data_IF_651343508936
#
_entry.id   IF_651343508936
#
_cell.length_a   1.000
_cell.length_b   1.000
_cell.length_c   1.000
_cell.angle_alpha   90.00
_cell.angle_beta   90.00
_cell.angle_gamma   90.00
#
_symmetry.space_group_name_H-M   'P 1'
#
loop_
_entity.id
_entity.type
_entity.pdbx_description
1 polymer ?
#
# COMPACT_ATOMS: atom_id res chain seq x y z
N UNK A 1 3.61 -4.46 -16.48
CA UNK A 1 4.17 -2.99 -16.26
C UNK A 1 2.49 -3.17 -15.50
N UNK A 2 2.54 -2.40 -13.88
CA UNK A 2 1.63 -1.92 -12.92
C UNK A 2 0.89 -1.37 -13.45
N UNK A 3 -0.54 -1.51 -13.95
CA UNK A 3 -1.25 -0.82 -14.31
C UNK A 3 -1.57 0.45 -13.33
N UNK A 4 -1.54 1.98 -13.60
CA UNK A 4 -1.27 2.62 -12.72
C UNK A 4 -2.77 2.73 -12.02
N UNK A 5 -3.58 2.01 -11.47
CA UNK A 5 -4.58 1.68 -11.35
C UNK A 5 -5.29 2.57 -10.06
N UNK A 6 -4.35 2.44 -9.37
CA UNK A 6 -4.70 2.81 -7.66
C UNK A 6 -3.43 4.03 -7.70
N UNK A 7 -3.76 5.14 -7.45
CA UNK A 7 -3.05 6.23 -7.22
C UNK A 7 -2.44 5.67 -5.02
N UNK A 8 -0.80 6.44 -5.36
CA UNK A 8 -0.35 6.74 -3.91
C UNK A 8 -1.04 7.31 -3.12
N UNK A 9 -1.67 8.74 -3.50
CA UNK A 9 -2.88 9.45 -2.57
C UNK A 9 -4.06 8.89 -2.43
N UNK A 10 -4.58 8.18 -2.99
CA UNK A 10 -5.91 7.25 -2.66
C UNK A 10 -6.50 6.65 -1.53
N UNK A 11 -7.51 7.21 -0.99
CA UNK A 11 -8.12 6.81 0.22
C UNK A 11 -7.95 5.52 0.76
N UNK A 12 -7.57 4.67 -0.76
CA UNK A 12 -8.07 3.15 -0.29
C UNK A 12 -6.70 2.20 -0.20
N UNK A 13 -5.51 3.01 -0.84
CA UNK A 13 -4.10 2.86 -0.45
C UNK A 13 -3.60 3.34 0.84
N UNK A 14 -4.58 4.32 1.28
CA UNK A 14 -3.62 5.21 2.40
C UNK A 14 -4.66 4.14 3.71
N UNK A 15 -5.78 3.95 3.26
CA UNK A 15 -5.98 3.27 4.58
C UNK A 15 -5.48 1.78 4.35
N UNK A 16 -5.00 1.13 3.78
CA UNK A 16 -4.47 -0.01 3.86
C UNK A 16 -2.78 0.38 4.31
N UNK A 17 -2.19 1.13 4.07
CA UNK A 17 -0.98 1.28 4.46
C UNK A 17 -1.05 2.21 6.03
N UNK A 18 -2.00 2.67 6.35
CA UNK A 18 -2.02 3.05 7.58
C UNK A 18 -2.80 1.81 8.76
N UNK A 19 -3.48 0.71 8.00
CA UNK A 19 -3.52 -0.90 9.20
C UNK A 19 -2.51 -1.27 9.41
N UNK A 20 -1.40 -0.99 8.08
CA UNK A 20 -0.10 -2.23 7.81
C UNK A 20 0.65 -1.15 9.34
N UNK A 21 1.13 -0.07 9.14
CA UNK A 21 1.50 0.76 10.03
C UNK A 21 1.28 0.45 11.47
N UNK A 22 -0.24 0.69 11.49
CA UNK A 22 -0.66 0.40 13.10
C UNK A 22 -0.48 -0.93 13.60
N UNK A 23 0.01 -2.00 12.57
CA UNK A 23 0.34 -3.70 13.11
C UNK A 23 -1.10 -4.51 13.21
N UNK A 24 -1.90 -4.19 12.95
CA UNK A 24 -3.51 -4.35 12.47
C UNK A 24 -3.77 -5.27 11.40
N UNK A 25 -2.55 -5.24 10.50
CA UNK A 25 -2.37 -5.96 9.00
C UNK A 25 -1.68 -5.91 8.61
N UNK A 26 -1.06 -6.91 7.70
CA UNK A 26 -0.02 -7.53 6.95
C UNK A 26 -0.32 -7.20 5.69
N UNK A 27 1.25 -6.76 4.83
CA UNK A 27 1.22 -6.82 3.20
C UNK A 27 0.60 -7.73 2.26
N UNK A 28 0.79 -9.06 3.14
CA UNK A 28 -0.26 -10.42 2.24
C UNK A 28 -1.29 -10.08 2.53
N UNK A 29 -2.42 -9.50 3.49
CA UNK A 29 -3.73 -8.87 3.41
C UNK A 29 -3.98 -8.46 2.31
N UNK A 30 -3.56 -7.57 1.77
CA UNK A 30 -3.53 -6.66 1.20
C UNK A 30 -4.41 -7.20 -0.05
N UNK A 31 -5.53 -7.47 -1.06
CA UNK A 31 -5.95 -8.49 -2.24
C UNK A 31 -4.84 -7.64 -2.88
N UNK A 32 -4.89 -9.08 -3.85
CA UNK A 32 -3.93 -9.11 -5.41
C UNK A 32 -4.86 -8.83 -6.09
N UNK A 33 -5.53 -7.59 -6.37
CA UNK A 33 -6.28 -6.50 -7.45
C UNK A 33 -5.35 -6.03 -8.20
N UNK A 34 -5.68 -5.99 -9.65
CA UNK A 34 -4.99 -4.95 -9.71
C UNK A 34 -3.21 -4.47 -9.50
N UNK A 35 -3.41 -3.76 -9.22
CA UNK A 35 -1.69 -3.12 -8.86
C UNK A 35 -1.89 -2.29 -7.27
N UNK A 36 -3.11 -2.68 -6.59
CA UNK A 36 -3.41 -2.21 -5.14
C UNK A 36 -1.68 -2.56 -4.28
N UNK A 37 -1.54 -3.95 -3.67
CA UNK A 37 -0.79 -4.63 -3.32
C UNK A 37 0.67 -4.03 -4.03
N UNK A 38 1.17 -3.95 -5.24
CA UNK A 38 2.24 -3.06 -5.48
C UNK A 38 2.56 -1.84 -4.84
N UNK A 39 1.25 -1.36 -5.25
CA UNK A 39 1.17 0.52 -4.67
C UNK A 39 1.34 0.45 -3.17
N UNK A 40 0.50 -0.02 -2.35
CA UNK A 40 0.79 -0.09 -0.96
C UNK A 40 2.41 -0.55 -0.79
N UNK A 41 2.50 -1.39 -0.76
CA UNK A 41 4.21 -1.66 -0.66
C UNK A 41 5.07 -0.46 -1.35
N UNK A 42 4.47 0.15 -2.07
CA UNK A 42 5.66 1.21 -2.59
C UNK A 42 5.70 2.05 -1.62
N UNK A 43 4.35 2.65 -1.20
CA UNK A 43 3.97 3.78 -0.02
C UNK A 43 4.59 3.45 0.83
N UNK A 44 4.57 1.92 2.27
CA UNK A 44 5.27 1.88 3.01
C UNK A 44 6.08 1.63 2.59
N UNK A 45 7.30 1.53 1.75
CA UNK A 45 8.87 1.13 1.44
C UNK A 45 9.54 2.64 1.49
N UNK A 46 9.06 3.73 0.66
CA UNK A 46 9.31 5.27 1.00
C UNK A 46 8.72 5.77 2.68
N UNK A 47 8.05 5.03 2.96
CA UNK A 47 7.60 5.79 4.49
C UNK A 47 8.67 5.39 5.73
N UNK A 48 9.09 4.22 5.09
CA UNK A 48 10.33 3.33 6.18
C UNK A 48 11.59 3.48 5.45
N UNK A 49 11.80 4.19 4.40
CA UNK A 49 13.27 4.71 3.59
C UNK A 49 13.21 6.62 4.50
N UNK A 50 12.38 6.85 5.33
CA UNK A 50 12.09 8.40 5.55
C UNK A 50 12.68 8.43 6.86
N UNK A 51 13.92 7.47 7.45
CA UNK A 51 14.72 7.44 8.84
C UNK A 51 15.84 8.42 8.82
#
# INVERSE_FOLDING_TARGET
MATGFFKEDSIIVNAWVTMILSGERILDDVPDIWDLRAVVKKVLDQRKGDK
#
